data_IF_560601083244
#
_entry.id   IF_560601083244
#
_cell.length_a   1.000
_cell.length_b   1.000
_cell.length_c   1.000
_cell.angle_alpha   90.00
_cell.angle_beta   90.00
_cell.angle_gamma   90.00
#
_symmetry.space_group_name_H-M   'P 1'
#
loop_
_entity.id
_entity.type
_entity.pdbx_description
1 polymer ?
#
# COMPACT_ATOMS: atom_id res chain seq x y z
N UNK A 1 11.31 -10.61 16.50
CA UNK A 1 10.81 -11.22 16.95
C UNK A 1 10.24 -11.13 18.02
N UNK A 2 8.92 -11.90 18.58
CA UNK A 2 8.05 -11.48 19.75
C UNK A 2 9.19 -11.53 20.68
N UNK A 3 9.39 -11.05 21.90
CA UNK A 3 9.89 -10.71 23.42
C UNK A 3 9.66 -11.92 24.53
N UNK A 4 8.44 -12.38 23.92
CA UNK A 4 7.82 -12.72 25.18
C UNK A 4 6.91 -14.08 24.80
N UNK A 5 6.48 -15.28 25.29
CA UNK A 5 5.00 -15.51 24.96
C UNK A 5 3.55 -14.16 24.99
N UNK A 6 3.14 -14.66 23.60
CA UNK A 6 1.86 -13.90 23.64
C UNK A 6 0.59 -14.26 22.90
N UNK A 7 -0.19 -13.39 22.63
CA UNK A 7 -1.45 -13.99 21.56
C UNK A 7 -1.46 -13.13 20.43
N UNK A 8 -2.16 -13.12 19.56
CA UNK A 8 -2.30 -12.40 18.33
C UNK A 8 -3.80 -13.04 17.82
N UNK A 9 -4.63 -11.93 18.06
CA UNK A 9 -5.70 -12.44 17.44
C UNK A 9 -6.67 -13.65 18.25
N UNK A 10 -6.21 -14.02 19.10
CA UNK A 10 -7.15 -15.60 19.79
C UNK A 10 -5.83 -16.76 19.66
N UNK A 11 -4.40 -16.32 19.11
CA UNK A 11 -3.52 -17.59 18.36
C UNK A 11 -2.15 -17.72 19.42
N UNK A 12 -2.34 -17.90 20.37
CA UNK A 12 -1.11 -18.23 21.39
C UNK A 12 0.54 -18.25 20.29
N UNK A 13 1.45 -17.47 20.45
CA UNK A 13 2.43 -17.07 19.63
C UNK A 13 3.88 -17.30 20.85
N UNK A 14 4.80 -18.31 20.98
CA UNK A 14 5.63 -18.27 21.40
C UNK A 14 6.92 -17.12 21.33
N UNK A 15 7.49 -17.04 22.39
CA UNK A 15 8.42 -16.09 22.37
C UNK A 15 9.50 -16.13 20.92
N UNK A 16 10.26 -15.75 20.50
CA UNK A 16 11.18 -15.42 19.21
C UNK A 16 10.14 -15.57 18.33
N UNK A 17 9.11 -15.87 18.34
CA UNK A 17 8.68 -16.36 17.16
C UNK A 17 8.51 -15.08 16.36
N UNK A 18 8.75 -15.21 14.58
CA UNK A 18 9.00 -14.42 13.27
C UNK A 18 7.37 -13.54 13.01
N UNK A 19 6.83 -12.51 13.09
CA UNK A 19 5.62 -12.13 12.78
C UNK A 19 5.79 -11.34 11.53
N UNK A 20 4.66 -11.72 10.41
CA UNK A 20 4.68 -11.10 8.72
C UNK A 20 3.07 -10.46 9.21
N UNK A 21 3.62 -8.94 9.22
CA UNK A 21 2.62 -8.10 8.98
C UNK A 21 1.86 -7.74 7.50
N UNK A 22 0.79 -8.07 7.29
CA UNK A 22 -0.01 -7.58 6.24
C UNK A 22 -0.72 -6.46 6.16
N UNK A 23 0.20 -5.47 5.98
CA UNK A 23 -0.81 -4.52 6.08
C UNK A 23 -1.31 -4.10 4.89
N UNK A 24 -1.17 -4.84 3.47
CA UNK A 24 -1.81 -4.60 2.42
C UNK A 24 -3.20 -5.63 2.65
N UNK A 25 -3.59 -6.71 3.73
CA UNK A 25 -4.55 -7.13 3.80
C UNK A 25 -5.93 -6.23 4.92
N UNK A 26 -4.73 -5.95 5.82
CA UNK A 26 -5.80 -4.87 7.07
C UNK A 26 -6.15 -3.53 6.06
N UNK A 27 -5.43 -2.86 5.05
CA UNK A 27 -6.04 -1.73 4.03
C UNK A 27 -7.58 -2.10 3.40
N UNK A 28 -7.43 -3.40 3.60
CA UNK A 28 -8.52 -4.03 2.84
C UNK A 28 -9.87 -4.94 3.97
N UNK A 29 -9.27 -4.66 4.86
CA UNK A 29 -10.37 -4.80 5.95
C UNK A 29 -11.65 -4.37 5.99
N UNK A 30 -12.92 -5.15 5.61
CA UNK A 30 -14.01 -4.17 5.61
C UNK A 30 -14.67 -4.10 6.68
N UNK A 31 -14.27 -4.52 7.86
CA UNK A 31 -14.79 -3.96 9.19
C UNK A 31 -14.16 -2.40 9.83
N UNK A 32 -12.99 -2.23 9.13
CA UNK A 32 -12.34 -0.97 9.22
C UNK A 32 -13.19 -0.04 7.51
N UNK A 33 -12.82 -0.42 6.26
CA UNK A 33 -12.74 -0.10 5.30
C UNK A 33 -14.17 -0.50 4.02
N UNK A 34 -15.43 0.12 4.18
CA UNK A 34 -16.38 -0.39 3.71
C UNK A 34 -16.09 -0.47 2.06
N UNK A 35 -16.65 -1.35 0.93
CA UNK A 35 -16.21 -1.74 -0.10
C UNK A 35 -14.55 -1.24 -0.64
N UNK A 36 -13.41 -2.45 0.56
CA UNK A 36 -12.42 -2.03 0.45
C UNK A 36 -11.28 -2.83 -1.22
N UNK A 37 -12.31 -3.04 -1.76
CA UNK A 37 -11.87 -3.02 -3.01
C UNK A 37 -11.83 -2.45 -4.31
N UNK A 38 -13.05 -1.51 -3.68
CA UNK A 38 -13.07 -0.10 -4.73
C UNK A 38 -12.33 0.74 -5.14
N UNK A 39 -11.45 0.79 -5.57
CA UNK A 39 -10.63 2.93 -5.89
C UNK A 39 -11.53 3.84 -5.94
N UNK A 40 -11.68 4.39 -4.90
CA UNK A 40 -12.54 5.82 -4.44
C UNK A 40 -11.52 7.25 -3.96
N UNK A 41 -11.00 7.65 -5.18
CA UNK A 41 -10.33 8.72 -4.16
C UNK A 41 -10.78 9.99 -3.61
N UNK A 42 -11.97 9.81 -3.44
CA UNK A 42 -13.04 10.53 -2.45
C UNK A 42 -13.24 9.98 -1.42
N UNK A 43 -12.61 8.77 -1.47
CA UNK A 43 -13.10 8.02 -0.09
C UNK A 43 -13.01 8.65 1.63
N UNK A 44 -13.99 8.44 1.82
CA UNK A 44 -13.91 9.74 3.32
C UNK A 44 -13.16 8.72 4.46
N UNK A 45 -12.02 9.43 5.36
CA UNK A 45 -10.89 8.35 6.30
C UNK A 45 -10.65 7.84 5.53
N UNK A 46 -9.41 8.01 5.24
CA UNK A 46 -7.91 7.44 4.90
C UNK A 46 -7.38 7.56 6.41
N UNK A 47 -7.32 7.99 7.43
CA UNK A 47 -7.16 7.71 8.87
C UNK A 47 -7.21 6.20 9.68
N UNK A 48 -5.84 6.01 9.50
CA UNK A 48 -5.86 4.80 10.47
C UNK A 48 -4.81 3.40 8.85
N UNK A 49 -4.72 4.05 7.81
CA UNK A 49 -4.44 3.47 6.79
C UNK A 49 -2.52 2.93 7.25
N UNK A 50 -2.55 1.29 7.05
CA UNK A 50 -1.22 1.09 7.25
C UNK A 50 -0.04 1.39 6.06
N UNK A 51 -0.49 2.06 5.36
CA UNK A 51 0.77 2.21 3.91
C UNK A 51 1.61 2.48 4.38
N UNK A 52 1.77 3.09 5.32
CA UNK A 52 3.54 3.98 6.23
C UNK A 52 3.47 3.41 7.41
N UNK A 53 3.17 1.95 7.49
CA UNK A 53 3.28 1.55 9.26
C UNK A 53 2.62 2.39 9.91
N UNK A 54 2.33 2.08 11.37
CA UNK A 54 1.96 2.93 12.23
C UNK A 54 3.24 2.35 13.80
N UNK A 55 2.97 3.11 14.64
CA UNK A 55 3.86 3.06 16.18
C UNK A 55 5.43 3.37 15.82
N UNK A 56 6.41 3.00 16.48
CA UNK A 56 7.37 3.46 16.89
C UNK A 56 8.08 3.14 15.49
N UNK A 57 7.57 2.12 14.60
CA UNK A 57 8.30 2.14 13.26
C UNK A 57 7.29 2.60 11.90
N UNK A 58 6.68 3.74 12.19
CA UNK A 58 5.58 5.07 10.91
C UNK A 58 7.20 5.28 10.44
N UNK A 59 6.58 5.53 9.02
CA UNK A 59 7.53 5.59 7.88
C UNK A 59 8.07 7.03 8.26
N UNK A 60 9.38 7.41 8.22
CA UNK A 60 9.95 8.72 8.28
C UNK A 60 9.89 9.25 7.55
N UNK A 61 9.78 8.66 5.81
CA UNK A 61 9.55 9.58 4.81
C UNK A 61 8.04 9.93 4.04
N UNK A 62 7.36 9.38 4.97
CA UNK A 62 5.50 9.56 4.90
C UNK A 62 4.91 10.94 4.23
N UNK A 63 5.54 11.60 4.61
CA UNK A 63 5.59 13.37 4.47
C UNK A 63 6.03 13.69 3.01
N UNK A 64 7.19 13.09 3.09
CA UNK A 64 7.75 13.44 1.72
C UNK A 64 8.07 12.34 0.70
N UNK A 65 7.34 11.49 0.76
CA UNK A 65 6.66 10.73 -0.04
C UNK A 65 5.23 11.04 -0.82
N UNK A 66 4.61 11.55 -0.15
CA UNK A 66 3.41 12.14 -0.19
C UNK A 66 3.16 13.34 -1.05
N UNK A 67 4.08 14.12 -0.64
CA UNK A 67 4.48 15.52 -1.78
C UNK A 67 5.18 15.11 -2.75
N UNK A 68 6.08 14.07 -2.83
CA UNK A 68 6.66 13.70 -3.90
C UNK A 68 5.32 13.08 -5.26
N UNK A 69 4.70 12.28 -4.81
CA UNK A 69 3.80 11.36 -5.28
C UNK A 69 2.63 12.77 -6.23
N UNK A 70 2.34 13.82 -4.44
CA UNK A 70 1.15 14.68 -5.77
C UNK A 70 1.96 15.85 -6.55
N UNK A 71 3.25 16.01 -6.81
CA UNK A 71 3.65 17.17 -7.56
C UNK A 71 4.12 16.14 -9.10
N UNK A 72 4.68 14.87 -8.44
CA UNK A 72 4.63 14.36 -9.80
C UNK A 72 3.47 13.64 -10.90
N UNK A 73 2.96 13.39 -9.65
CA UNK A 73 1.04 12.30 -10.21
C UNK A 73 0.62 13.64 -11.17
N UNK A 74 0.60 15.17 -10.66
CA UNK A 74 0.16 16.32 -10.87
C UNK A 74 0.99 16.75 -12.09
N UNK A 75 1.72 16.81 -11.98
CA UNK A 75 2.74 17.22 -13.65
C UNK A 75 2.41 16.24 -14.63
N UNK A 76 2.67 15.07 -14.11
CA UNK A 76 2.78 14.15 -15.28
C UNK A 76 1.16 14.25 -16.28
N UNK A 77 0.17 14.49 -15.21
CA UNK A 77 -1.25 14.65 -15.80
C UNK A 77 -1.39 16.10 -16.53
N UNK A 78 -0.84 17.05 -16.06
CA UNK A 78 -1.15 18.44 -16.43
C UNK A 78 0.01 18.67 -18.22
N UNK A 79 1.25 17.63 -17.89
CA UNK A 79 1.79 17.64 -19.47
C UNK A 79 1.14 16.38 -20.70
N UNK A 80 0.37 15.16 -20.31
CA UNK A 80 0.20 14.30 -20.97
C UNK A 80 -1.40 14.29 -20.29
N UNK A 81 -2.56 15.09 -20.96
CA UNK A 81 -3.83 15.03 -20.79
C UNK A 81 -4.72 13.92 -20.89
N UNK A 82 -3.75 13.31 -22.10
CA UNK A 82 -4.68 12.24 -22.33
C UNK A 82 -3.76 10.58 -22.35
N UNK A 83 -2.79 10.77 -21.44
CA UNK A 83 -2.16 9.59 -21.50
C UNK A 83 -3.19 8.63 -20.76
N UNK A 84 -2.95 7.53 -21.77
CA UNK A 84 -3.88 6.11 -21.12
C UNK A 84 -3.01 4.79 -21.53
N UNK A 85 -3.34 3.57 -20.69
CA UNK A 85 -2.06 2.47 -20.99
C UNK A 85 -2.83 1.87 -22.19
N UNK A 86 -0.95 1.59 -22.79
CA UNK A 86 -1.20 0.75 -24.05
C UNK A 86 -1.96 -0.59 -23.87
N UNK A 87 -3.29 -0.89 -24.64
CA UNK A 87 -4.03 -1.61 -24.59
C UNK A 87 -3.53 -3.15 -24.70
N UNK A 88 -3.77 -3.84 -24.22
CA UNK A 88 -3.59 -5.50 -24.42
C UNK A 88 -2.02 -5.66 -24.07
N UNK A 89 -1.38 -4.68 -22.47
CA UNK A 89 -0.14 -4.79 -21.88
C UNK A 89 -0.48 -5.88 -21.11
N UNK A 90 0.50 -6.66 -20.85
CA UNK A 90 0.67 -7.71 -19.79
C UNK A 90 1.11 -6.39 -18.42
N UNK A 91 0.63 -7.04 -16.99
CA UNK A 91 1.06 -7.03 -16.30
C UNK A 91 1.90 -7.50 -15.82
N UNK A 92 3.12 -7.08 -15.92
CA UNK A 92 4.16 -7.66 -15.37
C UNK A 92 5.01 -7.28 -13.78
N UNK A 93 4.96 -7.97 -12.91
CA UNK A 93 5.39 -7.52 -11.53
C UNK A 93 6.57 -8.45 -11.18
N UNK A 94 7.00 -7.49 -10.00
CA UNK A 94 8.57 -7.72 -9.62
C UNK A 94 8.00 -8.86 -8.40
N UNK A 95 8.71 -9.92 -8.75
CA UNK A 95 8.70 -11.01 -7.55
C UNK A 95 9.37 -10.92 -6.48
N UNK A 96 8.23 -10.09 -5.32
CA UNK A 96 8.76 -9.42 -3.59
C UNK A 96 7.45 -9.90 -3.05
N UNK A 97 8.30 -10.69 -1.65
CA UNK A 97 7.25 -10.61 -0.43
C UNK A 97 6.64 -9.25 0.03
N UNK A 98 7.25 -8.23 -0.13
CA UNK A 98 6.94 -6.71 0.70
C UNK A 98 6.33 -5.58 -0.43
N UNK A 99 6.99 -5.74 -1.52
CA UNK A 99 6.72 -4.63 -2.82
C UNK A 99 6.19 -5.39 -3.71
N UNK A 100 4.27 -4.57 -3.89
CA UNK A 100 3.99 -4.78 -4.88
C UNK A 100 4.17 -3.49 -6.42
N UNK A 101 4.74 -4.12 -7.10
CA UNK A 101 5.73 -3.19 -8.10
C UNK A 101 5.39 -3.81 -9.35
N UNK A 102 4.92 -2.85 -10.34
CA UNK A 102 4.69 -3.44 -12.02
C UNK A 102 6.06 -3.42 -11.94
N UNK A 103 6.91 -4.21 -12.62
CA UNK A 103 8.46 -4.24 -13.73
C UNK A 103 8.09 -3.32 -14.43
N UNK A 104 6.88 -2.80 -15.28
CA UNK A 104 6.95 -1.80 -15.92
C UNK A 104 5.26 -1.16 -16.37
N UNK A 105 5.34 0.10 -16.71
CA UNK A 105 3.77 0.48 -17.10
C UNK A 105 4.00 1.01 -18.36
N UNK A 106 3.39 0.66 -19.57
CA UNK A 106 3.44 1.07 -20.73
C UNK A 106 2.10 2.32 -21.45
N UNK A 107 2.79 3.35 -21.63
CA UNK A 107 1.98 4.28 -21.16
C UNK A 107 1.92 4.74 -23.31
N UNK A 108 0.72 5.55 -23.15
CA UNK A 108 0.67 6.43 -24.22
C UNK A 108 0.05 7.46 -24.95
N UNK A 109 -0.06 9.05 -25.30
CA UNK A 109 -0.97 10.30 -24.63
C UNK A 109 -0.75 11.16 -26.10
#
# INVERSE_FOLDING_TARGET
MTAADTEVGGVPVPAGSVLWVMTASANRDERRFPEPDAFDPHRPRMAGSLHFSQGLHYCLGANLARIVARAGVSALMRRHPRLRLVPGQERVYEPSINVVAPARLLVEW
#
